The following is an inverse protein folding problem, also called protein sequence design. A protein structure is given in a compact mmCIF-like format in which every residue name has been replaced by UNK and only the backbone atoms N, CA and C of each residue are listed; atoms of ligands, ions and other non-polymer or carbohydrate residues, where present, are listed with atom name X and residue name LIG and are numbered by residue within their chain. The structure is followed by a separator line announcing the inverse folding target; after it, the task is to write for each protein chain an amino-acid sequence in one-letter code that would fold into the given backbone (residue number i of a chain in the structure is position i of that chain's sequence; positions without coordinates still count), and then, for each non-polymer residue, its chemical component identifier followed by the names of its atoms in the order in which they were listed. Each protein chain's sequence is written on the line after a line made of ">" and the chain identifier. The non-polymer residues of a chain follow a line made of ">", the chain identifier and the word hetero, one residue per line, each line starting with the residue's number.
data_IF_795627718744
#
_entry.id   IF_795627718744
#
_cell.length_a   1.000
_cell.length_b   1.000
_cell.length_c   1.000
_cell.angle_alpha   90.00
_cell.angle_beta   90.00
_cell.angle_gamma   90.00
#
_symmetry.space_group_name_H-M   'P 1'
#
loop_
_entity.id
_entity.type
_entity.pdbx_description
1 polymer ?
#
# COMPACT_ATOMS: atom_id res chain seq x y z
N UNK A 1 -19.28 5.62 -10.61
CA UNK A 1 -18.38 4.33 -9.84
C UNK A 1 -19.15 3.19 -10.04
N UNK A 2 -20.42 3.53 -8.79
CA UNK A 2 -21.45 2.21 -9.26
C UNK A 2 -20.89 1.12 -10.57
N UNK A 3 -21.13 1.87 -11.12
CA UNK A 3 -20.74 1.14 -13.01
C UNK A 3 -19.88 0.19 -13.35
N UNK A 4 -18.79 0.92 -12.75
CA UNK A 4 -17.83 0.29 -13.29
C UNK A 4 -16.94 -1.08 -12.23
N UNK A 5 -17.80 -1.04 -10.72
CA UNK A 5 -17.59 -1.89 -10.00
C UNK A 5 -18.43 -2.81 -10.58
N UNK A 6 -20.09 -2.74 -10.50
CA UNK A 6 -20.84 -3.72 -11.04
C UNK A 6 -20.23 -4.33 -12.19
N UNK A 7 -19.55 -3.70 -12.92
CA UNK A 7 -19.44 -4.67 -14.21
C UNK A 7 -17.93 -5.59 -13.91
N UNK A 8 -17.47 -4.84 -13.54
CA UNK A 8 -16.16 -5.98 -12.92
C UNK A 8 -16.45 -7.32 -12.32
N UNK A 9 -17.87 -7.05 -11.30
CA UNK A 9 -18.50 -7.86 -10.80
C UNK A 9 -19.41 -9.03 -11.80
N UNK A 10 -20.26 -8.06 -12.94
CA UNK A 10 -20.77 -8.68 -13.79
C UNK A 10 -19.56 -9.57 -14.51
N UNK A 11 -18.66 -8.96 -14.81
CA UNK A 11 -17.30 -10.16 -15.57
C UNK A 11 -16.84 -11.27 -14.97
N UNK A 12 -16.95 -10.84 -13.79
CA UNK A 12 -16.31 -12.16 -12.80
C UNK A 12 -17.27 -13.10 -12.92
N UNK A 13 -18.65 -12.57 -12.85
CA UNK A 13 -19.90 -14.01 -12.52
C UNK A 13 -19.76 -14.47 -13.89
N UNK A 14 -19.68 -13.62 -15.22
CA UNK A 14 -19.63 -14.21 -16.43
C UNK A 14 -18.09 -15.07 -16.43
N UNK A 15 -17.35 -15.31 -15.84
CA UNK A 15 -16.31 -16.53 -15.40
C UNK A 15 -15.09 -15.79 -16.16
N UNK A 16 -14.92 -14.26 -16.03
CA UNK A 16 -13.81 -13.43 -16.41
C UNK A 16 -12.56 -13.88 -14.87
N UNK A 17 -11.81 -14.38 -15.16
CA UNK A 17 -10.62 -14.22 -14.11
C UNK A 17 -9.83 -13.04 -13.24
N UNK A 18 -9.94 -13.12 -12.75
CA UNK A 18 -9.18 -11.97 -11.78
C UNK A 18 -7.81 -11.99 -11.71
N UNK A 19 -7.01 -13.52 -12.48
CA UNK A 19 -5.68 -14.11 -12.10
C UNK A 19 -5.43 -14.14 -13.78
N UNK A 20 -6.13 -13.27 -14.64
CA UNK A 20 -5.04 -14.01 -16.25
C UNK A 20 -6.38 -12.52 -16.67
N UNK A 21 -5.70 -12.18 -18.19
CA UNK A 21 -4.15 -12.57 -18.62
C UNK A 21 -3.29 -11.77 -17.89
N UNK A 22 -1.88 -12.38 -17.82
CA UNK A 22 -1.00 -11.23 -17.13
C UNK A 22 -0.40 -10.46 -17.68
N UNK A 23 -0.08 -9.26 -17.97
CA UNK A 23 0.69 -8.14 -18.69
C UNK A 23 1.95 -8.28 -18.18
N UNK A 24 3.18 -7.49 -19.53
CA UNK A 24 4.43 -7.93 -19.58
C UNK A 24 4.94 -7.43 -18.48
N UNK A 25 4.25 -6.80 -17.25
CA UNK A 25 5.02 -6.60 -15.98
C UNK A 25 4.85 -7.69 -14.76
N UNK A 26 3.57 -8.95 -15.34
CA UNK A 26 3.09 -10.01 -14.80
C UNK A 26 2.30 -9.18 -13.83
N UNK A 27 1.87 -8.19 -13.85
CA UNK A 27 0.60 -8.21 -13.41
C UNK A 27 -0.69 -8.58 -13.65
N UNK A 28 -1.82 -8.90 -13.36
CA UNK A 28 -2.58 -9.52 -13.64
C UNK A 28 -4.08 -8.39 -13.10
N UNK A 29 -5.35 -8.79 -13.47
CA UNK A 29 -6.51 -7.74 -13.46
C UNK A 29 -6.68 -7.37 -11.72
N UNK A 30 -6.62 -8.00 -10.81
CA UNK A 30 -6.58 -7.87 -9.21
C UNK A 30 -5.45 -6.90 -8.89
N UNK A 31 -4.27 -6.84 -10.01
CA UNK A 31 -3.75 -5.91 -9.56
C UNK A 31 -4.11 -4.66 -9.90
N UNK A 32 -4.32 -4.15 -11.27
CA UNK A 32 -5.32 -2.65 -11.86
C UNK A 32 -6.55 -2.80 -10.88
N UNK A 33 -7.33 -3.70 -10.70
CA UNK A 33 -8.81 -3.12 -9.96
C UNK A 33 -8.31 -2.84 -8.65
N UNK A 34 -7.60 -3.65 -7.84
CA UNK A 34 -6.89 -2.94 -6.11
C UNK A 34 -6.64 -1.36 -6.73
N UNK A 35 -5.56 -1.12 -7.40
CA UNK A 35 -5.34 0.65 -7.51
C UNK A 35 -6.04 0.58 -7.85
N UNK A 36 -7.17 0.90 -8.93
CA UNK A 36 -8.16 1.77 -9.45
C UNK A 36 -9.11 1.99 -8.30
N UNK A 37 -9.81 0.63 -7.16
CA UNK A 37 -10.40 0.80 -6.75
C UNK A 37 -9.97 2.27 -5.40
N UNK A 38 -8.38 1.77 -4.55
CA UNK A 38 -7.76 2.58 -3.54
C UNK A 38 -7.82 3.70 -4.03
N UNK A 39 -7.51 4.25 -5.46
CA UNK A 39 -7.39 5.48 -6.43
C UNK A 39 -8.60 6.28 -6.21
N UNK A 40 -9.66 5.55 -6.50
CA UNK A 40 -10.95 6.23 -6.45
C UNK A 40 -11.85 6.17 -5.16
N UNK A 41 -11.40 5.80 -4.23
CA UNK A 41 -12.33 5.97 -2.52
C UNK A 41 -11.03 6.65 -2.08
N UNK A 42 -9.50 6.95 -2.58
CA UNK A 42 -8.94 7.93 -1.97
C UNK A 42 -9.12 9.20 -2.49
N UNK A 43 -9.74 9.88 -3.75
CA UNK A 43 -10.69 10.64 -4.26
C UNK A 43 -11.62 10.73 -3.38
N UNK A 44 -12.51 10.00 -3.47
CA UNK A 44 -14.12 9.93 -2.49
C UNK A 44 -13.85 10.85 -0.88
N UNK A 45 -12.70 10.07 -0.42
CA UNK A 45 -12.30 10.82 1.08
C UNK A 45 -12.05 11.94 0.85
N UNK A 46 -11.47 13.01 -0.37
CA UNK A 46 -10.73 14.23 -0.58
C UNK A 46 -12.29 14.97 -0.88
N UNK A 47 -12.81 14.58 -1.38
CA UNK A 47 -14.12 15.71 -2.01
C UNK A 47 -15.03 15.68 -1.51
N UNK A 48 -15.71 14.42 -0.89
CA UNK A 48 -17.38 14.26 -0.79
C UNK A 48 -16.74 14.43 1.04
N UNK A 49 -17.98 15.27 1.36
CA UNK A 49 -18.24 15.27 2.85
C UNK A 49 -19.09 14.23 3.65
N UNK A 50 -18.52 13.47 4.23
CA UNK A 50 -19.59 12.17 5.06
C UNK A 50 -20.98 12.38 5.35
N UNK A 51 -21.59 13.23 5.02
CA UNK A 51 -22.50 13.17 5.47
C UNK A 51 -23.58 13.36 3.84
N UNK A 52 -23.43 13.29 3.55
CA UNK A 52 -24.33 12.77 1.90
C UNK A 52 -24.37 11.56 1.49
N UNK A 53 -25.56 11.38 0.96
CA UNK A 53 -26.01 10.09 0.52
C UNK A 53 -24.80 9.41 -0.88
N UNK A 54 -24.59 8.33 -0.51
CA UNK A 54 -23.44 7.98 -0.94
C UNK A 54 -22.07 8.08 -0.61
N UNK A 55 -21.81 8.00 0.50
CA UNK A 55 -20.90 8.25 1.42
C UNK A 55 -19.61 7.35 0.99
N UNK A 56 -18.27 7.46 1.29
CA UNK A 56 -17.24 6.58 0.82
C UNK A 56 -17.53 5.04 1.78
N UNK A 57 -18.44 5.18 2.81
CA UNK A 57 -18.62 4.07 3.66
C UNK A 57 -19.54 3.05 2.74
N UNK A 58 -20.68 4.12 2.32
CA UNK A 58 -21.54 3.47 1.74
C UNK A 58 -21.29 2.57 0.52
N UNK A 59 -19.83 3.19 -0.26
CA UNK A 59 -19.03 2.44 -1.43
C UNK A 59 -18.57 1.31 -1.01
N UNK A 60 -17.67 1.38 -0.11
CA UNK A 60 -17.42 0.46 0.51
C UNK A 60 -18.22 -0.69 1.18
N UNK A 61 -18.62 -0.39 1.88
CA UNK A 61 -20.09 -1.64 2.52
C UNK A 61 -20.77 -2.87 0.93
N UNK A 62 -21.21 -1.88 0.20
CA UNK A 62 -21.62 -2.44 -1.08
C UNK A 62 -21.07 -3.27 -1.89
N UNK A 63 -19.80 -2.75 -2.06
CA UNK A 63 -19.02 -3.90 -2.69
C UNK A 63 -17.49 -4.33 -1.85
N UNK A 64 -18.19 -5.08 -0.43
CA UNK A 64 -17.37 -5.16 0.14
C UNK A 64 -16.56 -6.96 -0.24
N UNK A 65 -17.62 -7.69 -0.97
CA UNK A 65 -17.37 -8.74 -1.05
C UNK A 65 -15.98 -8.93 -2.09
N UNK A 66 -16.27 -8.04 -2.98
CA UNK A 66 -15.19 -7.97 -4.28
C UNK A 66 -13.95 -7.34 -4.02
N UNK A 67 -14.01 -6.43 -2.97
CA UNK A 67 -13.14 -5.65 -2.45
C UNK A 67 -12.04 -7.10 -1.68
N UNK A 68 -12.81 -7.29 -0.73
CA UNK A 68 -12.50 -8.79 -0.16
C UNK A 68 -11.57 -10.19 -0.90
N UNK A 69 -11.83 -10.06 -2.51
CA UNK A 69 -11.59 -11.15 -2.94
C UNK A 69 -10.40 -10.33 -3.31
N UNK A 70 -10.45 -9.22 -4.15
CA UNK A 70 -9.43 -8.73 -4.68
C UNK A 70 -7.95 -8.13 -3.86
N UNK A 71 -8.37 -8.31 -2.75
CA UNK A 71 -6.91 -7.85 -1.70
C UNK A 71 -7.12 -8.87 -1.26
N UNK A 72 -7.52 -9.94 -1.25
CA UNK A 72 -7.58 -11.11 -0.29
C UNK A 72 -6.85 -12.40 -1.58
N UNK A 73 -6.82 -11.91 -2.65
CA UNK A 73 -6.53 -13.06 -3.45
C UNK A 73 -4.42 -13.23 -3.53
N UNK A 74 -3.98 -12.72 -2.35
CA UNK A 74 -2.88 -13.22 -2.39
C UNK A 74 -1.80 -12.95 -3.88
N UNK A 75 -2.15 -13.03 -5.07
CA UNK A 75 -1.76 -13.40 -6.14
C UNK A 75 -0.56 -12.11 -6.37
N UNK A 76 0.59 -12.67 -7.10
CA UNK A 76 2.04 -11.51 -7.42
C UNK A 76 1.84 -11.31 -8.61
N UNK A 77 2.51 -9.68 -8.84
CA UNK A 77 3.25 -9.87 -10.13
C UNK A 77 4.98 -10.48 -10.43
N UNK A 78 5.44 -10.09 -11.00
CA UNK A 78 6.65 -10.77 -11.66
C UNK A 78 7.89 -9.67 -11.15
N UNK A 79 7.41 -8.50 -9.91
CA UNK A 79 7.80 -7.67 -9.38
C UNK A 79 9.66 -7.99 -8.94
N UNK A 80 11.16 -7.54 -8.51
CA UNK A 80 11.52 -8.41 -8.04
C UNK A 80 12.07 -7.37 -6.56
N UNK A 81 11.28 -5.83 -6.65
CA UNK A 81 11.56 -4.97 -5.60
C UNK A 81 11.69 -5.72 -3.96
N UNK A 82 12.38 -5.36 -3.48
CA UNK A 82 12.70 -5.76 -2.33
C UNK A 82 11.82 -5.68 -0.72
N UNK A 83 10.63 -4.35 -1.49
CA UNK A 83 9.24 -4.12 -0.56
C UNK A 83 8.54 -5.35 0.00
N UNK A 84 8.55 -6.37 -1.23
CA UNK A 84 7.86 -7.55 -1.48
C UNK A 84 8.52 -9.05 -1.71
N UNK A 85 8.10 -9.81 -0.68
CA UNK A 85 9.02 -10.71 -1.24
C UNK A 85 8.91 -12.42 -2.64
N UNK A 86 7.91 -11.64 -3.29
CA UNK A 86 7.49 -12.78 -4.00
C UNK A 86 6.48 -11.87 -5.33
N UNK A 87 7.05 -10.34 -5.49
CA UNK A 87 6.56 -9.75 -6.21
C UNK A 87 5.27 -8.84 -5.69
N UNK A 88 4.57 -7.81 -5.96
CA UNK A 88 3.95 -6.89 -5.51
C UNK A 88 2.66 -7.79 -5.38
N UNK A 89 1.64 -7.60 -4.16
CA UNK A 89 0.29 -8.18 -4.62
C UNK A 89 -0.68 -6.61 -4.48
N UNK A 90 -1.82 -7.47 -5.23
CA UNK A 90 -3.18 -5.91 -4.74
C UNK A 90 -3.42 -5.42 -3.53
N UNK A 91 -2.69 -5.46 -2.22
CA UNK A 91 -2.34 -5.24 -1.68
C UNK A 91 -0.95 -3.56 -1.30
N UNK A 92 0.45 -4.48 -1.67
CA UNK A 92 0.83 -3.48 -1.81
C UNK A 92 1.03 -2.61 -3.21
N UNK A 93 -0.10 -3.05 -4.10
CA UNK A 93 -0.68 -2.02 -4.93
C UNK A 93 -1.13 -0.72 -4.46
N UNK A 94 -2.11 -1.34 -3.91
CA UNK A 94 -3.01 -0.05 -3.19
C UNK A 94 -2.07 0.65 -1.86
N UNK A 95 -1.34 -0.04 -1.15
CA UNK A 95 -0.41 0.62 -0.55
C UNK A 95 0.22 1.72 -1.09
N UNK A 96 1.30 1.77 -2.07
CA UNK A 96 1.85 2.61 -2.95
C UNK A 96 0.85 3.71 -3.59
N UNK A 97 -0.31 3.03 -3.64
CA UNK A 97 -1.46 4.40 -3.82
C UNK A 97 -1.60 5.24 -3.11
N UNK A 98 -1.82 4.89 -1.87
CA UNK A 98 -2.33 5.71 -0.42
C UNK A 98 -0.79 6.42 0.11
N UNK A 99 0.23 5.79 0.13
CA UNK A 99 1.67 6.25 0.57
C UNK A 99 2.16 7.50 -0.33
N UNK A 100 2.30 6.89 -1.62
CA UNK A 100 2.88 7.35 -3.27
C UNK A 100 4.27 6.53 -3.27
N UNK A 101 4.96 7.16 -4.42
CA UNK A 101 6.39 7.07 -4.24
C UNK A 101 6.80 8.49 -5.43
N UNK A 102 7.99 8.62 -4.69
CA UNK A 102 8.60 9.70 -5.36
C UNK A 102 8.96 9.87 -6.89
N UNK A 103 9.37 8.19 -7.42
CA UNK A 103 9.27 8.32 -9.19
C UNK A 103 8.14 8.13 -9.69
N UNK A 104 6.93 8.61 -9.19
CA UNK A 104 5.42 7.91 -9.83
C UNK A 104 5.08 9.17 -10.15
N UNK A 105 5.29 9.56 -11.72
CA UNK A 105 5.11 10.65 -12.96
C UNK A 105 3.65 10.51 -12.96
N UNK A 106 2.79 11.97 -12.89
CA UNK A 106 1.99 12.68 -13.11
C UNK A 106 1.40 13.66 -11.79
N UNK A 107 0.34 14.01 -11.99
CA UNK A 107 -0.77 14.80 -10.79
C UNK A 107 -1.21 13.77 -10.36
N UNK A 108 -0.72 12.61 -9.49
CA UNK A 108 -0.41 11.94 -8.50
C UNK A 108 -1.04 12.53 -7.66
N UNK A 109 -2.54 12.36 -7.07
CA UNK A 109 -2.81 12.93 -5.95
C UNK A 109 -1.91 12.91 -4.55
N UNK A 110 -1.47 14.72 -4.40
CA UNK A 110 -0.80 15.05 -3.46
C UNK A 110 -1.61 15.21 -2.43
N UNK A 111 -1.89 14.36 -1.96
CA UNK A 111 -2.52 13.96 -0.46
C UNK A 111 -1.22 14.40 0.56
N UNK A 112 -1.62 15.43 0.90
CA UNK A 112 -1.43 16.23 2.42
C UNK A 112 -1.50 14.84 3.53
N UNK A 113 -0.43 15.37 4.22
CA UNK A 113 0.07 13.91 5.22
C UNK A 113 -1.30 13.15 5.67
N UNK A 114 -2.40 14.06 6.47
CA UNK A 114 -3.39 14.11 6.98
C UNK A 114 -4.14 12.85 6.41
N UNK A 115 -4.36 13.53 4.82
CA UNK A 115 -5.10 12.61 4.43
C UNK A 115 -4.16 11.06 4.00
N UNK A 116 -2.99 11.15 3.80
CA UNK A 116 -2.71 9.74 3.65
C UNK A 116 -3.02 8.75 4.38
N UNK A 117 -2.70 9.88 5.89
CA UNK A 117 -2.85 9.14 7.29
C UNK A 117 -4.99 8.50 7.54
N UNK A 118 -5.40 9.42 7.51
CA UNK A 118 -6.69 8.93 6.98
C UNK A 118 -7.04 7.64 6.70
N UNK A 119 -6.41 7.81 4.56
CA UNK A 119 -7.02 7.16 4.42
C UNK A 119 -6.35 5.49 4.31
N UNK A 120 -4.95 5.80 5.26
CA UNK A 120 -4.40 4.59 5.20
C UNK A 120 -5.20 3.78 6.57
N UNK A 121 -5.47 4.34 7.66
CA UNK A 121 -6.36 3.73 8.80
C UNK A 121 -7.48 3.13 8.38
N UNK A 122 -8.40 3.79 7.24
CA UNK A 122 -9.58 3.67 6.65
C UNK A 122 -9.73 2.17 5.64
N UNK A 123 -8.28 2.66 5.23
CA UNK A 123 -7.56 1.35 4.47
C UNK A 123 -7.56 -0.06 5.25
N UNK A 124 -6.50 -0.10 6.41
CA UNK A 124 -6.75 -1.50 7.20
C UNK A 124 -8.02 -1.54 8.15
N UNK A 125 -8.77 -0.68 8.36
CA UNK A 125 -10.01 -0.97 9.52
C UNK A 125 -10.91 -2.04 8.59
N UNK A 126 -11.48 -0.92 7.31
CA UNK A 126 -12.41 -1.62 6.57
C UNK A 126 -12.19 -2.80 5.57
N UNK A 127 -10.55 -2.56 5.15
CA UNK A 127 -10.57 -4.06 3.96
C UNK A 127 -10.74 -5.59 4.68
N UNK A 128 -11.84 -6.15 4.06
CA UNK A 128 -11.75 -7.68 4.42
C UNK A 128 -10.09 -7.83 4.27
N UNK A 129 -9.43 -9.04 4.78
CA UNK A 129 -8.09 -9.61 4.65
C UNK A 129 -7.17 -9.43 4.46
N UNK A 130 -7.29 -7.72 4.52
CA UNK A 130 -6.12 -6.55 4.71
C UNK A 130 -5.22 -7.66 6.04
N UNK A 131 -6.09 -7.53 7.05
CA UNK A 131 -5.44 -8.29 8.67
C UNK A 131 -4.72 -9.62 8.26
N UNK A 132 -4.89 -10.45 7.32
CA UNK A 132 -4.46 -11.75 7.12
C UNK A 132 -3.14 -11.27 5.91
N UNK A 133 -2.99 -10.50 5.50
CA UNK A 133 -1.97 -9.61 4.83
C UNK A 133 -1.01 -8.85 6.05
N UNK A 134 -1.01 -8.82 7.19
CA UNK A 134 -0.25 -8.14 8.11
C UNK A 134 1.12 -7.87 7.48
N UNK A 135 1.99 -9.31 7.58
CA UNK A 135 3.15 -8.99 7.22
C UNK A 135 3.70 -8.51 6.17
N UNK A 136 2.99 -8.32 4.84
CA UNK A 136 2.80 -7.74 3.82
C UNK A 136 2.94 -5.93 4.10
N UNK A 137 1.78 -5.54 4.79
CA UNK A 137 1.63 -4.18 5.04
C UNK A 137 2.60 -3.90 6.10
N UNK A 138 3.21 -4.61 6.70
CA UNK A 138 4.70 -4.08 8.02
C UNK A 138 5.37 -3.95 7.18
N UNK A 139 5.82 -5.13 6.09
CA UNK A 139 7.15 -4.76 5.26
C UNK A 139 7.14 -3.72 3.96
N UNK A 140 6.09 -3.44 4.14
CA UNK A 140 5.46 -2.37 2.65
C UNK A 140 5.98 -1.35 3.70
N UNK A 141 5.04 -1.06 4.47
CA UNK A 141 4.93 0.80 5.28
C UNK A 141 7.01 0.63 6.01
N UNK A 142 6.96 -0.67 6.77
CA UNK A 142 8.50 -0.47 7.03
C UNK A 142 9.97 -0.14 5.87
N UNK A 143 9.52 -0.39 4.83
CA UNK A 143 10.17 -0.23 3.71
C UNK A 143 10.48 1.54 2.67
N UNK A 144 9.20 2.10 2.94
CA UNK A 144 8.42 2.95 2.61
C UNK A 144 9.70 4.09 3.89
N UNK A 145 9.19 3.78 4.84
CA UNK A 145 9.60 4.25 5.92
C UNK A 145 11.04 4.89 6.43
N UNK A 146 11.86 3.63 6.09
CA UNK A 146 13.03 3.65 6.09
C UNK A 146 13.74 4.46 5.13
N UNK A 147 12.88 4.83 3.72
CA UNK A 147 13.52 5.37 2.81
C UNK A 147 14.33 4.92 1.32
N UNK A 148 13.78 3.87 1.54
CA UNK A 148 14.67 2.31 0.88
C UNK A 148 13.75 2.88 -0.58
N UNK A 149 14.28 2.84 -1.68
CA UNK A 149 13.88 3.28 -2.77
C UNK A 149 12.82 2.32 -3.45
N UNK A 150 11.61 1.82 -3.85
CA UNK A 150 10.66 1.23 -4.73
C UNK A 150 10.90 1.12 -6.41
N UNK A 151 11.51 -0.31 -6.30
CA UNK A 151 12.10 -0.69 -7.86
C UNK A 151 10.66 -1.22 -8.94
N UNK A 152 9.52 -1.40 -7.82
CA UNK A 152 8.46 -2.06 -8.51
C UNK A 152 7.59 -1.07 -9.65
N UNK A 153 6.84 -1.86 -10.04
CA UNK A 153 6.42 -0.93 -11.53
C UNK A 153 6.20 0.30 -11.52
N UNK A 154 6.74 1.64 -12.14
CA UNK A 154 6.03 2.74 -11.88
C UNK A 154 4.18 2.93 -12.54
N UNK A 155 3.78 4.10 -11.67
CA UNK A 155 2.31 4.26 -12.32
C UNK A 155 2.78 5.70 -12.92
N UNK A 156 1.60 5.68 -13.70
CA UNK A 156 1.28 6.76 -15.05
C UNK A 156 0.37 7.38 -14.73
N UNK A 157 -0.53 7.83 -14.13
CA UNK A 157 -1.35 8.81 -14.02
C UNK A 157 -1.73 9.70 -15.09
N UNK A 158 -2.99 9.22 -15.85
CA UNK A 158 -3.14 10.00 -16.77
C UNK A 158 -4.48 10.35 -16.67
N UNK A 159 -5.39 11.26 -17.60
CA UNK A 159 -6.89 11.73 -17.74
C UNK A 159 -7.58 9.97 -18.11
N UNK A 160 -7.05 9.39 -18.80
CA UNK A 160 -7.55 7.62 -19.11
C UNK A 160 -6.96 7.12 -17.62
N UNK A 161 -6.77 7.33 -16.52
CA UNK A 161 -6.64 6.25 -15.65
C UNK A 161 -5.28 6.31 -15.15
N UNK A 162 -5.30 5.45 -14.38
CA UNK A 162 -3.73 5.16 -13.83
C UNK A 162 -2.91 3.54 -15.12
N UNK A 163 -2.09 3.71 -15.84
CA UNK A 163 -0.78 2.86 -16.30
C UNK A 163 0.31 2.38 -15.41
N UNK A 164 0.53 1.03 -15.54
CA UNK A 164 1.57 0.54 -15.30
C UNK A 164 2.68 0.83 -16.26
N UNK A 165 3.97 1.06 -15.93
CA UNK A 165 4.95 0.98 -16.45
C UNK A 165 5.83 -0.26 -15.70
N UNK A 166 6.64 -0.79 -16.16
CA UNK A 166 8.04 -1.95 -15.95
C UNK A 166 8.86 -0.49 -15.28
N UNK A 167 9.60 -0.98 -14.51
CA UNK A 167 10.49 -0.51 -13.75
C UNK A 167 12.10 -1.35 -14.58
N UNK A 168 13.26 -0.18 -14.74
CA UNK A 168 14.11 -0.27 -15.33
C UNK A 168 15.13 -1.69 -14.70
N UNK A 169 15.52 -2.75 -15.07
CA UNK A 169 15.80 -3.79 -14.42
C UNK A 169 17.33 -3.54 -14.09
N UNK A 170 18.09 -2.65 -15.35
CA UNK A 170 19.79 -2.76 -14.84
C UNK A 170 19.50 -1.41 -13.71
N UNK A 171 18.56 -0.22 -13.83
CA UNK A 171 18.08 0.77 -12.48
C UNK A 171 17.98 0.36 -11.04
N UNK A 172 17.13 -0.86 -11.47
CA UNK A 172 16.62 -1.39 -10.33
C UNK A 172 17.85 -2.25 -9.43
N UNK A 173 18.61 -2.65 -10.43
CA UNK A 173 20.13 -3.98 -10.29
C UNK A 173 20.95 -2.53 -9.36
N UNK A 174 21.17 -1.50 -9.90
CA UNK A 174 22.19 -0.61 -9.56
C UNK A 174 21.86 0.11 -7.91
N UNK A 175 20.46 0.47 -7.38
CA UNK A 175 19.66 0.88 -6.76
C UNK A 175 19.88 -0.23 -6.14
N UNK A 176 19.55 -1.29 -5.96
CA UNK A 176 19.71 -2.51 -5.32
C UNK A 176 21.30 -2.90 -4.56
N UNK A 177 22.31 -2.70 -5.98
CA UNK A 177 23.65 -2.74 -4.83
C UNK A 177 23.95 -1.90 -4.29
N UNK A 178 23.91 -0.62 -4.77
CA UNK A 178 24.16 0.84 -3.52
C UNK A 178 23.40 0.44 -2.32
N UNK A 179 21.92 0.19 -2.25
CA UNK A 179 21.31 -0.26 -1.08
C UNK A 179 21.27 -1.53 -0.20
N UNK A 180 22.30 -2.41 -0.77
CA UNK A 180 23.02 -3.67 -0.01
C UNK A 180 22.54 -3.71 1.45
N UNK A 181 23.51 -2.75 2.25
CA UNK A 181 23.75 -2.74 3.53
C UNK A 181 22.17 -2.55 4.00
N UNK A 182 21.28 -1.38 3.17
CA UNK A 182 20.35 -0.86 3.94
C UNK A 182 19.28 -2.04 4.00
N UNK A 183 19.20 -2.74 2.63
CA UNK A 183 18.47 -3.59 2.64
C UNK A 183 18.65 -4.93 3.92
N UNK A 184 19.77 -5.06 4.11
CA UNK A 184 20.52 -5.90 4.98
C UNK A 184 19.70 -5.72 6.90
N UNK A 185 19.88 -4.38 6.63
CA UNK A 185 19.35 -4.03 8.07
C UNK A 185 17.93 -3.94 8.40
N UNK A 186 17.02 -3.37 6.84
CA UNK A 186 15.80 -3.74 6.78
C UNK A 186 15.24 -5.07 7.07
N UNK A 187 16.15 -6.34 6.94
CA UNK A 187 15.51 -8.14 6.57
C UNK A 187 15.54 -7.70 8.44
N UNK A 188 16.72 -6.98 8.72
CA UNK A 188 17.01 -7.37 10.16
C UNK A 188 15.78 -6.50 11.45
N UNK A 189 15.39 -5.32 10.98
CA UNK A 189 14.68 -4.76 11.59
C UNK A 189 13.13 -5.04 11.71
N UNK A 190 12.87 -5.74 10.23
CA UNK A 190 11.61 -6.46 9.89
C UNK A 190 11.41 -7.61 10.59
N UNK A 191 12.09 -8.19 10.50
CA UNK A 191 12.37 -9.77 11.28
C UNK A 191 11.88 -9.60 12.85
N UNK A 192 12.52 -8.38 13.68
CA UNK A 192 12.31 -7.64 14.96
C UNK A 192 10.42 -7.18 14.91
N UNK A 193 10.49 -6.77 13.83
CA UNK A 193 8.77 -6.27 13.91
C UNK A 193 7.73 -7.24 13.60
N UNK A 194 7.84 -8.43 13.16
CA UNK A 194 7.28 -9.25 12.90
C UNK A 194 6.50 -10.59 13.98
N UNK A 195 8.24 -10.79 14.49
CA UNK A 195 8.08 -11.53 15.46
C UNK A 195 7.24 -10.89 16.87
N UNK A 196 7.63 -9.59 16.72
CA UNK A 196 6.83 -8.77 18.33
C UNK A 196 5.00 -8.92 17.80
N UNK A 197 4.92 -8.44 16.68
CA UNK A 197 3.68 -8.36 16.10
C UNK A 197 2.92 -10.01 16.38
N UNK A 198 3.82 -10.81 16.07
CA UNK A 198 2.91 -12.41 16.02
C UNK A 198 2.90 -12.91 17.44
N UNK A 199 3.62 -12.13 18.62
CA UNK A 199 3.81 -12.63 19.90
C UNK A 199 2.44 -11.71 20.41
N UNK A 200 2.46 -10.72 19.81
CA UNK A 200 1.54 -9.65 21.07
C UNK A 200 -0.05 -10.02 20.63
N UNK A 201 -0.16 -10.50 19.03
CA UNK A 201 -1.41 -11.03 18.73
C UNK A 201 -2.35 -9.46 19.08
N UNK A 202 -2.15 -8.18 18.58
CA UNK A 202 -2.79 -7.31 18.49
C UNK A 202 -3.22 -6.82 17.22
N UNK A 203 -4.39 -6.01 16.69
CA UNK A 203 -4.72 -5.56 15.66
C UNK A 203 -3.87 -5.00 15.10
N UNK A 204 -4.16 -5.71 13.47
CA UNK A 204 -2.68 -4.68 12.96
C UNK A 204 -2.64 -2.99 13.22
N UNK A 205 -3.74 -2.04 12.93
CA UNK A 205 -3.44 -0.80 13.31
C UNK A 205 -3.04 -0.34 14.73
N UNK A 206 -3.75 -1.37 15.85
CA UNK A 206 -2.99 -0.61 16.94
C UNK A 206 -1.68 -1.10 17.24
N UNK A 207 -1.05 -2.17 16.73
CA UNK A 207 0.27 -2.53 16.51
C UNK A 207 0.51 -1.67 16.20
N UNK A 208 0.68 -1.15 14.16
CA UNK A 208 1.20 0.14 13.81
C UNK A 208 1.75 1.24 14.96
N UNK A 209 0.25 1.68 15.17
CA UNK A 209 0.28 2.74 15.80
C UNK A 209 1.18 3.03 17.10
N UNK A 210 1.36 1.73 18.13
CA UNK A 210 1.97 1.53 19.20
C UNK A 210 3.23 0.91 19.51
N UNK A 211 3.67 -0.04 18.55
CA UNK A 211 4.74 -0.23 18.32
C UNK A 211 5.47 -0.26 16.94
N UNK A 212 5.29 -0.30 16.24
CA UNK A 212 5.65 -0.25 14.99
C UNK A 212 6.09 1.08 14.69
N UNK A 213 5.74 1.95 14.92
CA UNK A 213 5.91 3.26 14.84
C UNK A 213 7.73 3.79 15.66
N UNK A 214 7.38 2.80 17.17
CA UNK A 214 8.56 3.20 17.97
C UNK A 214 10.01 2.54 17.58
N UNK A 215 9.61 1.02 16.75
CA UNK A 215 10.87 0.34 16.44
C UNK A 215 11.04 0.88 15.62
N UNK A 216 10.93 1.42 14.08
CA UNK A 216 11.13 2.53 13.08
C UNK A 216 11.89 3.66 14.01
N UNK A 217 11.16 4.23 14.66
CA UNK A 217 12.40 5.70 15.16
C UNK A 217 13.32 5.26 15.97
N UNK A 218 13.30 4.17 17.03
CA UNK A 218 14.36 3.43 17.38
C UNK A 218 15.59 3.43 17.06
N UNK A 219 14.96 2.98 15.65
CA UNK A 219 16.01 1.91 14.37
C UNK A 219 17.02 3.63 14.23
N UNK A 220 16.25 4.58 13.59
CA UNK A 220 16.67 5.59 12.34
C UNK A 220 17.46 6.14 13.47
N UNK A 221 16.97 6.70 15.51
CA UNK A 221 17.95 7.18 15.89
C UNK A 221 18.98 6.70 16.21
N UNK A 222 19.01 5.24 16.55
CA UNK A 222 20.57 4.61 16.90
C UNK A 222 21.45 4.91 15.37
N UNK A 223 21.22 4.77 13.95
CA UNK A 223 21.74 5.35 13.49
C UNK A 223 21.95 6.67 12.78
N UNK A 224 21.25 7.62 13.70
CA UNK A 224 21.82 9.36 13.84
C UNK A 224 20.93 9.58 12.46
N UNK A 225 19.93 9.08 12.04
CA UNK A 225 18.91 9.44 11.47
C UNK A 225 17.72 9.94 11.86
N UNK A 226 17.26 10.72 10.96
CA UNK A 226 15.58 11.62 11.63
C UNK A 226 14.55 11.22 10.99
N UNK A 227 13.55 10.97 11.78
CA UNK A 227 12.46 10.38 10.90
C UNK A 227 11.61 11.12 10.12
N UNK A 228 11.63 11.15 9.11
CA UNK A 228 11.12 11.93 7.74
C UNK A 228 9.80 12.28 8.27
N UNK A 229 9.62 13.98 8.54
CA UNK A 229 8.42 14.60 8.90
C UNK A 229 6.96 14.25 8.49
N UNK A 230 7.15 13.55 6.65
CA UNK A 230 6.13 12.86 5.90
C UNK A 230 5.72 11.28 6.18
N UNK A 231 6.96 10.65 6.59
CA UNK A 231 6.82 9.30 7.25
C UNK A 231 5.63 8.72 7.85
N UNK A 232 5.03 7.97 7.46
CA UNK A 232 4.08 7.13 8.18
C UNK A 232 3.97 7.15 9.70
N UNK A 233 4.96 7.05 10.32
CA UNK A 233 5.29 6.98 11.67
C UNK A 233 5.02 8.06 12.32
N UNK A 234 5.58 9.17 11.93
CA UNK A 234 5.15 10.55 12.40
C UNK A 234 4.05 11.20 12.46
N UNK A 235 3.09 10.52 11.49
CA UNK A 235 1.11 10.79 11.61
C UNK A 235 0.76 10.15 12.32
N UNK A 236 1.20 8.41 12.47
CA UNK A 236 -0.31 7.59 12.93
C UNK A 236 0.32 7.88 14.63
N UNK A 237 1.47 8.54 15.03
CA UNK A 237 1.58 8.17 16.56
C UNK A 237 0.87 9.76 17.43
N UNK A 238 -0.17 8.90 18.34
CA UNK A 238 -0.94 9.77 18.76
C UNK A 238 0.18 11.02 20.25
N UNK A 239 1.48 10.85 20.00
CA UNK A 239 2.18 11.56 21.06
C UNK A 239 2.70 12.71 20.61
N UNK A 240 2.98 12.18 18.88
CA UNK A 240 3.79 13.20 18.14
C UNK A 240 2.67 14.30 17.33
N UNK A 241 1.65 13.82 17.32
CA UNK A 241 0.05 14.29 17.15
C UNK A 241 0.24 15.83 17.88
N UNK A 242 0.75 15.63 19.26
CA UNK A 242 0.67 17.08 20.50
C UNK A 242 1.41 17.68 20.59
N UNK A 243 2.18 17.74 19.81
CA UNK A 243 3.54 18.79 19.82
C UNK A 243 3.49 20.13 18.42
#
# INVERSE_FOLDING_TARGET
>A
MGECIERVEWLIGKGASLHSPRTNTGSVPSHHISRNITYLMSKLLQFIPTTTVGSPEDMWNRNRDLIGVVYGSGHTDDCSCSCSIAGCTPISMALRIILGDPWDHGPVLWFSGKEKECIFQRFILDTPNVATAARDVLRFITFTDLGLTHTCCRFQCGYHGIRDAPFDEAEAAEIQDEEELLLMDFERLLGGVIQEYDQLSLPLLEYIRTRWCRRVREYLWKNGEEVDSDSLCNRLDPDFARQ
#
